data_IF_827906530092
#
_entry.id   IF_827906530092
#
_cell.length_a   1.000
_cell.length_b   1.000
_cell.length_c   1.000
_cell.angle_alpha   90.00
_cell.angle_beta   90.00
_cell.angle_gamma   90.00
#
_symmetry.space_group_name_H-M   'P 1'
#
loop_
_entity.id
_entity.type
_entity.pdbx_description
1 polymer ?
#
# COMPACT_ATOMS: atom_id res chain seq x y z
N UNK A 1 26.51 20.35 33.89
CA UNK A 1 26.26 21.10 32.43
C UNK A 1 25.38 20.30 31.85
N UNK A 2 23.75 20.49 31.77
CA UNK A 2 23.34 19.72 30.79
C UNK A 2 23.52 20.04 29.71
N UNK A 3 24.05 19.06 28.32
CA UNK A 3 24.12 18.96 26.79
C UNK A 3 23.01 19.42 26.51
N UNK A 4 22.90 20.75 25.41
CA UNK A 4 21.82 20.96 24.78
C UNK A 4 21.33 19.89 24.02
N UNK A 5 19.72 19.31 24.39
CA UNK A 5 18.97 18.35 23.10
C UNK A 5 19.43 19.40 21.73
N UNK A 6 19.78 18.21 20.92
CA UNK A 6 19.62 18.54 19.52
C UNK A 6 18.24 18.70 18.76
N UNK A 7 17.96 18.97 17.79
CA UNK A 7 16.41 19.36 17.06
C UNK A 7 16.48 18.29 16.08
N UNK A 8 15.26 17.25 16.20
CA UNK A 8 14.84 16.58 15.48
C UNK A 8 13.65 16.34 14.69
N UNK A 9 13.43 16.02 13.29
CA UNK A 9 12.59 16.30 12.62
C UNK A 9 12.30 14.89 12.13
N UNK A 10 11.12 14.36 12.44
CA UNK A 10 10.78 13.45 11.13
C UNK A 10 10.49 13.94 9.84
N UNK A 11 10.54 13.14 8.83
CA UNK A 11 10.60 13.98 7.66
C UNK A 11 9.61 12.94 6.68
N UNK A 12 9.79 11.65 6.94
CA UNK A 12 8.95 11.03 5.90
C UNK A 12 9.45 9.44 6.35
N UNK A 13 8.43 8.84 6.26
CA UNK A 13 8.41 7.19 6.15
C UNK A 13 8.57 6.84 5.13
N UNK A 14 9.30 5.81 4.88
CA UNK A 14 9.96 5.16 3.61
C UNK A 14 9.73 3.73 3.46
N UNK A 15 9.03 3.68 2.20
CA UNK A 15 8.38 2.03 1.89
C UNK A 15 9.48 1.40 0.69
N UNK A 16 10.09 0.25 1.30
CA UNK A 16 11.23 -0.47 0.25
C UNK A 16 9.81 -0.71 -1.04
N UNK A 17 10.26 -0.81 -2.13
CA UNK A 17 9.29 -1.93 -3.36
C UNK A 17 10.20 -2.26 -4.19
N UNK A 18 9.91 -2.70 -5.37
CA UNK A 18 10.84 -3.31 -6.81
C UNK A 18 10.98 -2.26 -7.32
N UNK A 19 10.29 -1.36 -7.53
CA UNK A 19 10.07 -0.03 -8.30
C UNK A 19 9.84 1.25 -7.23
N UNK A 20 10.41 2.53 -6.84
CA UNK A 20 10.25 3.59 -6.03
C UNK A 20 9.82 4.24 -7.03
N UNK A 21 9.68 4.39 -8.53
CA UNK A 21 8.68 5.60 -9.36
C UNK A 21 7.52 5.23 -9.31
N UNK A 22 7.37 3.70 -9.84
CA UNK A 22 5.84 3.02 -10.20
C UNK A 22 4.85 3.62 -8.13
N UNK A 23 5.73 2.83 -7.65
CA UNK A 23 4.92 3.04 -6.28
C UNK A 23 4.47 4.62 -5.90
N UNK A 24 5.69 5.24 -5.83
CA UNK A 24 5.61 6.74 -6.30
C UNK A 24 4.08 7.43 -6.78
N UNK A 25 4.26 7.26 -8.01
CA UNK A 25 3.20 7.27 -8.78
C UNK A 25 1.75 7.07 -8.20
N UNK A 26 1.98 5.63 -7.85
CA UNK A 26 0.43 5.41 -7.13
C UNK A 26 -0.30 6.35 -6.11
N UNK A 27 0.50 6.51 -5.20
CA UNK A 27 0.60 7.35 -4.02
C UNK A 27 0.07 8.71 -4.39
N UNK A 28 1.28 8.98 -5.37
CA UNK A 28 1.00 10.52 -5.95
C UNK A 28 -0.74 10.75 -6.09
N UNK A 29 -1.03 9.65 -7.03
CA UNK A 29 -2.68 9.66 -7.51
C UNK A 29 -3.48 9.66 -6.46
N UNK A 30 -3.20 8.41 -5.31
CA UNK A 30 -4.08 8.36 -4.19
C UNK A 30 -4.23 9.45 -3.17
N UNK A 31 -3.47 10.03 -3.14
CA UNK A 31 -3.15 11.30 -2.08
C UNK A 31 -3.51 12.94 -2.35
N UNK A 32 -3.12 12.88 -3.81
CA UNK A 32 -2.62 13.83 -4.50
C UNK A 32 -1.22 14.72 -4.34
N UNK A 33 -0.52 14.06 -3.92
CA UNK A 33 0.68 14.58 -3.12
C UNK A 33 1.46 14.82 -4.27
N UNK A 34 2.50 15.62 -4.48
CA UNK A 34 3.21 16.15 -5.64
C UNK A 34 4.72 15.88 -5.15
N UNK A 35 6.00 14.99 -5.28
CA UNK A 35 7.19 14.92 -5.44
C UNK A 35 7.93 16.05 -5.53
N UNK A 36 9.09 16.03 -4.18
CA UNK A 36 9.99 16.98 -4.16
C UNK A 36 11.72 16.18 -4.21
N UNK A 37 11.27 15.39 -4.43
CA UNK A 37 12.55 14.93 -4.52
C UNK A 37 12.49 13.69 -5.59
N UNK A 38 13.08 13.40 -6.97
CA UNK A 38 13.30 12.22 -7.67
C UNK A 38 14.23 11.61 -7.95
N UNK A 39 15.13 10.51 -8.08
CA UNK A 39 16.41 10.36 -8.52
C UNK A 39 15.98 8.90 -8.52
N UNK A 40 16.87 7.66 -9.56
CA UNK A 40 17.05 6.73 -9.50
C UNK A 40 16.64 5.71 -8.68
N UNK A 41 15.55 5.52 -8.79
CA UNK A 41 15.28 4.40 -7.17
C UNK A 41 15.14 5.13 -6.18
N UNK A 42 14.98 6.44 -6.17
CA UNK A 42 14.16 6.99 -4.53
C UNK A 42 13.16 8.41 -5.41
N UNK A 43 12.13 8.54 -4.78
CA UNK A 43 11.29 9.16 -4.47
C UNK A 43 10.81 9.72 -3.44
N UNK A 44 10.49 10.86 -3.36
CA UNK A 44 9.66 11.78 -1.92
C UNK A 44 8.51 11.82 -2.28
N UNK A 45 7.38 11.73 -1.60
CA UNK A 45 6.37 13.06 -1.68
C UNK A 45 5.73 13.88 -0.31
N UNK A 46 5.42 15.15 -0.42
CA UNK A 46 5.05 15.62 0.50
C UNK A 46 3.60 16.10 0.45
N UNK A 47 2.62 16.15 1.58
CA UNK A 47 1.56 16.66 1.77
C UNK A 47 1.49 18.15 1.61
N UNK A 48 0.14 18.64 0.76
CA UNK A 48 0.54 19.92 0.12
C UNK A 48 0.25 21.03 1.85
N UNK A 49 0.04 20.38 2.42
CA UNK A 49 -0.02 21.22 3.72
C UNK A 49 1.03 21.52 4.63
N UNK A 50 2.13 20.98 4.35
CA UNK A 50 3.37 20.69 5.04
C UNK A 50 3.00 19.19 6.17
N UNK A 51 4.23 18.54 6.86
CA UNK A 51 4.12 17.08 7.50
C UNK A 51 5.26 16.44 7.12
N UNK A 52 5.16 15.38 7.69
CA UNK A 52 5.79 14.19 7.55
C UNK A 52 5.42 13.45 6.26
N UNK A 53 6.32 13.33 5.37
CA UNK A 53 6.02 12.43 3.69
C UNK A 53 5.84 10.81 3.92
N UNK A 54 5.88 11.03 2.36
CA UNK A 54 6.31 9.41 1.96
C UNK A 54 7.61 9.79 1.04
N UNK A 55 8.37 8.32 1.31
CA UNK A 55 9.44 8.31 0.64
C UNK A 55 9.60 6.63 -0.05
N UNK A 56 9.73 6.74 -1.02
CA UNK A 56 9.88 5.19 -1.69
C UNK A 56 11.01 4.91 -2.43
N UNK A 57 11.75 3.88 -1.81
CA UNK A 57 13.02 3.33 -2.54
C UNK A 57 13.02 1.84 -2.73
N UNK A 58 13.80 1.79 -3.96
CA UNK A 58 13.90 0.47 -4.63
C UNK A 58 15.25 -0.20 -4.19
N UNK A 59 14.30 -1.69 -3.46
CA UNK A 59 14.80 -2.80 -3.40
C UNK A 59 14.68 -4.25 -3.89
N UNK A 60 15.91 -4.95 -3.97
CA UNK A 60 15.35 -5.66 -5.24
C UNK A 60 15.02 -7.10 -4.48
N UNK A 61 15.50 -6.76 -3.08
CA UNK A 61 15.34 -8.48 -1.71
C UNK A 61 14.18 -7.87 -1.45
N UNK A 62 12.53 -7.15 -1.60
CA UNK A 62 11.28 -6.98 -1.29
C UNK A 62 10.99 -7.62 -1.15
N UNK A 63 10.20 -8.33 -0.47
CA UNK A 63 9.03 -9.09 -0.04
C UNK A 63 8.06 -8.42 0.59
N UNK A 64 6.94 -8.13 -0.09
CA UNK A 64 5.33 -7.98 0.52
C UNK A 64 4.97 -8.99 1.77
N UNK A 65 4.53 -7.88 2.64
CA UNK A 65 3.69 -8.23 3.80
C UNK A 65 2.62 -9.27 3.85
N UNK A 66 2.40 -10.40 4.59
CA UNK A 66 1.44 -11.03 4.44
C UNK A 66 0.23 -10.74 5.74
N UNK A 67 -1.35 -10.65 4.93
CA UNK A 67 -2.03 -10.21 6.24
C UNK A 67 -3.21 -10.78 5.95
N UNK A 68 -3.69 -11.50 7.58
CA UNK A 68 -3.20 -11.49 8.42
C UNK A 68 -1.98 -12.37 8.71
N UNK A 69 -0.99 -12.24 9.47
CA UNK A 69 0.35 -12.49 9.60
C UNK A 69 0.18 -14.01 10.62
N UNK A 70 0.92 -14.99 9.90
CA UNK A 70 0.91 -16.22 10.77
C UNK A 70 2.78 -16.02 11.07
N UNK A 71 2.92 -17.02 12.49
CA UNK A 71 4.23 -17.23 12.79
C UNK A 71 5.26 -17.73 11.17
N UNK A 72 6.14 -17.22 11.11
CA UNK A 72 6.78 -17.31 9.89
C UNK A 72 6.72 -16.11 8.29
N UNK A 73 5.46 -16.04 8.79
CA UNK A 73 5.14 -14.75 7.64
C UNK A 73 5.77 -13.40 7.54
N UNK A 74 6.34 -13.03 6.77
CA UNK A 74 6.96 -11.32 6.25
C UNK A 74 5.40 -10.50 7.32
N UNK A 75 6.03 -9.91 8.25
CA UNK A 75 5.57 -9.46 9.24
C UNK A 75 5.28 -8.05 8.60
N UNK A 76 3.82 -6.77 9.11
CA UNK A 76 3.98 -5.71 8.12
C UNK A 76 4.24 -5.25 9.85
N UNK A 77 5.65 -3.98 9.33
CA UNK A 77 6.26 -3.55 10.31
C UNK A 77 5.86 -2.17 10.69
N UNK A 78 4.88 -1.26 9.75
CA UNK A 78 4.66 -0.13 10.46
C UNK A 78 3.20 -0.15 9.81
N UNK A 79 2.26 0.33 10.41
CA UNK A 79 0.89 1.08 10.06
C UNK A 79 0.81 1.99 9.27
N UNK A 80 0.56 2.46 7.97
CA UNK A 80 -0.15 3.39 7.14
C UNK A 80 -1.57 3.75 7.23
N UNK A 81 -1.56 4.47 8.20
CA UNK A 81 -3.36 4.97 8.27
C UNK A 81 -3.82 6.54 8.02
N UNK A 82 -4.45 6.72 6.65
CA UNK A 82 -5.26 7.29 6.18
C UNK A 82 -6.41 7.74 6.81
N UNK A 83 -7.12 8.38 7.35
CA UNK A 83 -8.12 9.31 7.70
C UNK A 83 -9.40 10.15 6.49
N UNK A 84 -9.91 9.43 6.32
CA UNK A 84 -11.33 9.74 4.91
C UNK A 84 -12.87 10.38 5.84
N UNK A 85 -13.15 10.83 5.24
CA UNK A 85 -14.59 11.33 5.73
C UNK A 85 -15.77 10.37 5.29
N UNK A 86 -15.53 9.17 4.23
CA UNK A 86 -16.13 8.29 3.58
C UNK A 86 -15.36 7.12 3.33
N UNK A 87 -15.74 6.00 4.40
CA UNK A 87 -14.80 5.03 3.77
C UNK A 87 -15.11 4.32 2.78
N UNK A 88 -16.34 4.07 1.74
CA UNK A 88 -16.89 3.71 1.00
C UNK A 88 -16.87 4.34 -0.92
N UNK A 89 -16.41 5.75 -0.46
CA UNK A 89 -15.67 6.82 -1.64
C UNK A 89 -14.23 6.37 -1.78
N UNK A 90 -13.96 6.15 -0.21
CA UNK A 90 -12.37 6.00 -0.03
C UNK A 90 -12.10 4.92 -0.96
N UNK A 91 -12.39 3.92 -0.47
CA UNK A 91 -11.92 2.45 -0.95
C UNK A 91 -12.69 2.42 -2.32
N UNK A 92 -13.51 2.86 -2.65
CA UNK A 92 -13.54 3.11 -4.03
C UNK A 92 -12.74 3.75 -4.92
N UNK A 93 -11.63 5.24 -4.81
CA UNK A 93 -10.97 6.08 -5.22
C UNK A 93 -9.36 4.90 -5.20
N UNK A 94 -9.43 4.18 -3.87
CA UNK A 94 -8.30 4.06 -3.80
C UNK A 94 -8.12 2.73 -4.81
N UNK A 95 -8.91 1.95 -5.26
CA UNK A 95 -9.06 0.45 -5.82
C UNK A 95 -9.15 1.30 -7.46
N UNK A 96 -9.76 2.44 -8.01
CA UNK A 96 -9.39 3.18 -9.25
C UNK A 96 -7.96 3.03 -9.91
N UNK A 97 -7.54 3.62 -8.51
CA UNK A 97 -5.72 3.80 -8.43
C UNK A 97 -5.21 2.93 -8.47
N UNK A 98 -5.55 1.14 -8.11
CA UNK A 98 -4.43 0.22 -8.47
C UNK A 98 -4.64 -0.50 -7.23
N UNK A 99 -4.89 0.34 -5.97
CA UNK A 99 -5.21 -0.14 -4.78
C UNK A 99 -5.68 -1.88 -4.59
N UNK A 100 -5.41 -2.85 -4.07
CA UNK A 100 -6.75 -3.98 -3.87
C UNK A 100 -7.07 -4.40 -2.17
N UNK A 101 -8.49 -4.01 -1.94
CA UNK A 101 -8.93 -4.59 -1.06
C UNK A 101 -8.61 -5.82 -0.38
N UNK A 102 -7.76 -5.91 1.02
CA UNK A 102 -7.55 -7.22 2.05
C UNK A 102 -9.05 -8.14 2.05
N UNK A 103 -8.81 -9.33 1.90
CA UNK A 103 -10.16 -10.18 2.32
C UNK A 103 -10.23 -9.94 3.98
N UNK A 104 -9.40 -10.00 5.02
CA UNK A 104 -9.81 -10.13 5.98
C UNK A 104 -9.51 -9.04 6.74
N UNK A 105 -11.07 -8.22 7.26
CA UNK A 105 -11.16 -6.75 7.68
C UNK A 105 -11.63 -6.76 9.01
N UNK A 106 -11.13 -6.80 10.23
CA UNK A 106 -10.83 -6.97 11.45
C UNK A 106 -11.60 -6.05 12.46
N UNK A 107 -11.68 -4.73 11.89
CA UNK A 107 -12.41 -3.30 12.63
C UNK A 107 -13.79 -2.70 11.63
N UNK A 108 -14.54 -2.42 12.20
CA UNK A 108 -15.63 -2.12 11.49
C UNK A 108 -16.24 -0.59 10.44
N UNK A 109 -15.18 0.39 11.15
CA UNK A 109 -14.81 1.76 10.71
C UNK A 109 -12.81 1.40 9.91
N UNK A 110 -12.63 0.57 9.94
CA UNK A 110 -11.21 0.54 9.20
C UNK A 110 -10.75 -0.56 7.99
N UNK A 111 -10.46 0.06 6.80
CA UNK A 111 -10.44 -0.95 5.56
C UNK A 111 -8.97 -0.87 5.58
N UNK A 112 -8.85 -2.37 5.47
CA UNK A 112 -6.89 -2.91 5.16
C UNK A 112 -7.03 -3.07 3.31
N UNK A 113 -6.27 -2.62 2.81
CA UNK A 113 -6.01 -2.35 1.74
C UNK A 113 -4.30 -2.91 0.99
N UNK A 114 -3.93 -3.39 0.35
CA UNK A 114 -2.69 -3.24 -0.43
C UNK A 114 -2.24 -2.32 -1.66
N UNK A 115 -1.42 -1.72 -1.70
CA UNK A 115 -0.63 -1.06 -2.39
C UNK A 115 -0.01 -1.67 -4.18
N UNK A 116 -0.06 -1.18 -4.91
CA UNK A 116 0.33 -2.16 -5.97
C UNK A 116 1.47 -3.05 -5.67
N UNK A 117 2.01 -2.90 -4.69
CA UNK A 117 3.27 -4.06 -4.50
C UNK A 117 2.94 -5.04 -3.62
N UNK A 118 1.93 -4.66 -2.62
CA UNK A 118 1.83 -5.30 -1.37
C UNK A 118 1.97 -4.86 -0.15
N UNK A 119 2.09 -3.59 0.56
CA UNK A 119 2.56 -2.89 1.36
C UNK A 119 0.50 -3.13 2.05
N UNK A 120 0.41 -3.52 2.90
CA UNK A 120 -0.75 -2.82 3.60
C UNK A 120 -1.09 -1.62 4.33
N UNK A 121 -2.26 -0.54 3.60
CA UNK A 121 -2.43 0.48 4.30
C UNK A 121 -4.03 0.30 4.41
N UNK A 122 -4.45 1.47 5.90
CA UNK A 122 -5.77 1.51 6.17
C UNK A 122 -6.32 2.97 5.49
N UNK A 123 -7.35 2.55 5.59
CA UNK A 123 -8.74 4.00 5.35
C UNK A 123 -9.10 4.14 7.09
N UNK A 124 -9.11 4.64 7.34
CA UNK A 124 -10.29 5.06 8.32
C UNK A 124 -11.11 6.53 8.68
N UNK A 125 -12.06 5.80 9.06
CA UNK A 125 -13.05 7.03 9.52
C UNK A 125 -12.74 7.69 11.26
N UNK A 126 -12.99 8.75 12.14
CA UNK A 126 -12.51 8.78 13.12
C UNK A 126 -14.18 8.89 13.73
N UNK A 127 -14.84 8.01 13.77
CA UNK A 127 -16.51 8.46 14.28
C UNK A 127 -16.36 7.20 15.83
N UNK A 128 -16.77 8.78 16.86
CA UNK A 128 -16.76 8.03 18.44
C UNK A 128 -17.87 7.38 18.92
N UNK A 129 -18.74 6.53 18.17
CA UNK A 129 -20.27 5.92 18.87
C UNK A 129 -20.13 4.56 18.70
N UNK A 130 -19.93 4.08 19.99
CA UNK A 130 -20.11 2.44 20.00
C UNK A 130 -21.76 1.77 19.92
N UNK A 131 -21.92 0.74 18.77
CA UNK A 131 -22.74 0.69 18.68
C UNK A 131 -23.70 1.06 17.14
N UNK A 132 -22.92 1.37 16.19
CA UNK A 132 -23.43 1.75 14.97
C UNK A 132 -23.35 0.26 14.14
N UNK A 133 -23.78 0.32 12.67
CA UNK A 133 -23.63 -0.29 11.65
C UNK A 133 -22.06 0.17 11.10
N UNK A 134 -21.77 -1.15 10.40
CA UNK A 134 -19.83 -0.91 9.59
C UNK A 134 -20.10 -0.12 9.23
N UNK A 135 -19.10 1.07 9.07
CA UNK A 135 -19.19 2.65 8.16
C UNK A 135 -19.52 2.03 6.47
N UNK A 136 -18.58 0.22 5.89
CA UNK A 136 -19.42 -0.26 4.53
C UNK A 136 -19.15 -1.82 5.15
N UNK A 137 -20.26 -2.82 4.69
CA UNK A 137 -20.34 -3.87 4.35
C UNK A 137 -18.67 -4.69 4.04
N UNK A 138 -18.46 -5.60 5.42
CA UNK A 138 -17.65 -6.90 4.18
C UNK A 138 -17.44 -7.32 2.94
N UNK A 139 -19.16 -7.73 3.04
CA UNK A 139 -19.30 -8.04 1.43
C UNK A 139 -19.00 -7.38 0.29
N UNK A 140 -19.88 -5.63 1.08
CA UNK A 140 -19.25 -5.01 -0.88
C UNK A 140 -17.68 -4.76 -0.90
N UNK A 141 -17.02 -4.81 0.07
CA UNK A 141 -15.49 -4.82 0.12
C UNK A 141 -14.59 -6.08 -0.50
N UNK A 142 -15.46 -7.74 -0.58
CA UNK A 142 -15.32 -8.66 -0.68
C UNK A 142 -15.33 -8.65 -2.27
N UNK A 143 -16.42 -7.91 -2.35
CA UNK A 143 -16.96 -7.82 -3.69
C UNK A 143 -16.30 -6.81 -4.90
N UNK A 144 -15.92 -5.56 -4.56
CA UNK A 144 -14.55 -4.87 -4.89
C UNK A 144 -13.11 -5.96 -5.26
N UNK A 145 -12.84 -6.63 -4.06
CA UNK A 145 -11.47 -7.51 -3.83
C UNK A 145 -11.88 -8.26 -5.47
N UNK A 146 -13.18 -9.02 -5.65
CA UNK A 146 -13.86 -9.99 -6.95
C UNK A 146 -13.52 -9.24 -8.02
N UNK A 147 -13.85 -7.87 -8.17
CA UNK A 147 -13.98 -7.16 -9.76
C UNK A 147 -12.75 -7.15 -10.55
N UNK A 148 -11.52 -6.80 -8.97
CA UNK A 148 -10.08 -6.16 -9.74
C UNK A 148 -9.42 -7.39 -10.26
N UNK A 149 -9.87 -8.84 -9.70
CA UNK A 149 -9.38 -9.76 -9.78
C UNK A 149 -9.70 -10.62 -10.75
N UNK A 150 -11.13 -10.01 -11.35
CA UNK A 150 -11.64 -10.70 -12.90
C UNK A 150 -10.92 -9.55 -13.98
N UNK A 151 -10.78 -8.43 -13.97
CA UNK A 151 -10.15 -7.40 -14.66
C UNK A 151 -8.59 -7.36 -15.49
N UNK A 152 -7.77 -7.38 -14.02
CA UNK A 152 -6.43 -7.59 -13.87
C UNK A 152 -5.97 -9.19 -14.50
N UNK A 153 -6.37 -9.86 -14.92
CA UNK A 153 -6.56 -10.77 -16.08
C UNK A 153 -5.98 -10.84 -17.02
N UNK A 154 -4.76 -10.58 -17.10
CA UNK A 154 -3.64 -10.53 -18.70
C UNK A 154 -3.77 -11.66 -18.40
N UNK A 155 -4.08 -12.17 -20.16
CA UNK A 155 -4.32 -13.92 -20.27
C UNK A 155 -2.82 -14.35 -20.15
N UNK A 156 -2.77 -15.46 -19.16
CA UNK A 156 -1.45 -16.06 -19.26
C UNK A 156 -0.53 -16.39 -20.11
N UNK A 157 0.52 -15.69 -20.73
CA UNK A 157 1.23 -16.37 -21.50
C UNK A 157 1.46 -17.91 -21.60
N UNK A 158 1.42 -18.56 -22.65
CA UNK A 158 1.59 -19.76 -22.21
C UNK A 158 3.20 -20.20 -21.81
N UNK A 159 3.48 -20.79 -20.44
CA UNK A 159 4.66 -21.05 -19.96
C UNK A 159 5.85 -21.43 -21.18
N UNK A 160 6.98 -20.91 -21.27
CA UNK A 160 8.23 -21.28 -22.66
C UNK A 160 8.49 -22.95 -22.12
N UNK A 161 8.39 -23.15 -23.20
CA UNK A 161 8.74 -24.54 -23.51
C UNK A 161 9.95 -24.74 -23.02
N UNK A 162 11.28 -25.44 -22.39
CA UNK A 162 12.39 -25.58 -21.92
C UNK A 162 13.21 -26.06 -23.29
N UNK A 163 14.06 -25.42 -24.12
CA UNK A 163 14.76 -25.57 -24.75
C UNK A 163 15.85 -26.73 -25.09
N UNK A 164 15.91 -27.91 -24.92
CA UNK A 164 17.00 -28.78 -24.79
C UNK A 164 18.47 -28.40 -25.39
N UNK A 165 19.00 -28.51 -24.39
CA UNK A 165 20.66 -28.15 -25.19
C UNK A 165 21.04 -29.50 -25.17
N UNK A 166 21.69 -29.65 -26.52
CA UNK A 166 22.51 -30.58 -27.06
C UNK A 166 23.79 -31.17 -26.34
N UNK A 167 23.77 -31.87 -25.62
CA UNK A 167 25.01 -32.85 -25.34
C UNK A 167 26.33 -32.66 -26.14
N UNK A 168 27.17 -32.19 -25.87
CA UNK A 168 28.34 -32.02 -26.83
C UNK A 168 29.27 -33.87 -26.07
N UNK A 169 29.16 -34.40 -27.83
CA UNK A 169 30.17 -35.46 -27.47
C UNK A 169 31.49 -35.11 -27.54
#
# INVERSE_FOLDING_TARGET
MTTPRPSLTLSSTVLDAPDAAELADFYRRLLGWEPVQEEPGWVKLLPPGGGSGLGFQTEKAYVPPVWPASPGDQLMMLHLDFEVTDLEAGVAHAVAEGATPAEFQPQHDVRVLFDPVGHPFCLFVNDPAPGQTPAISPEWVAEQARNIGAEDRVAELPAATPKQVPEAG
#
